data_IF_474322639972
#
_entry.id   IF_474322639972
#
_cell.length_a   1.000
_cell.length_b   1.000
_cell.length_c   1.000
_cell.angle_alpha   90.00
_cell.angle_beta   90.00
_cell.angle_gamma   90.00
#
_symmetry.space_group_name_H-M   'P 1'
#
loop_
_entity.id
_entity.type
_entity.pdbx_description
1 polymer ?
#
# COMPACT_ATOMS: atom_id res chain seq x y z
N UNK A 1 -6.81 14.46 22.53
CA UNK A 1 -6.47 13.95 24.00
C UNK A 1 -5.42 15.47 24.29
N UNK A 2 -5.41 16.50 25.21
CA UNK A 2 -4.53 17.89 25.68
C UNK A 2 -3.26 17.33 26.10
N UNK A 3 -2.56 17.78 25.60
CA UNK A 3 -0.73 17.64 26.52
C UNK A 3 -0.59 18.72 27.13
N UNK A 4 0.08 18.97 28.00
CA UNK A 4 0.26 19.97 29.22
C UNK A 4 1.43 19.73 29.37
N UNK A 5 1.92 21.28 29.12
CA UNK A 5 3.51 20.61 29.69
C UNK A 5 3.74 21.52 31.58
N UNK A 6 5.28 21.32 31.72
CA UNK A 6 5.40 21.35 33.32
C UNK A 6 5.10 22.43 34.04
N UNK A 7 4.33 23.77 33.74
CA UNK A 7 4.08 24.88 33.90
C UNK A 7 2.58 24.73 33.57
N UNK A 8 1.25 23.73 33.57
CA UNK A 8 0.21 23.59 32.75
C UNK A 8 -0.42 24.74 31.87
N UNK A 9 0.60 24.55 30.98
CA UNK A 9 0.45 25.57 29.52
C UNK A 9 -0.36 24.27 28.86
N UNK A 10 -1.54 24.96 28.34
CA UNK A 10 -2.02 23.88 26.64
C UNK A 10 -1.02 23.90 25.51
N UNK A 11 -0.39 22.64 25.84
CA UNK A 11 0.47 22.40 24.14
C UNK A 11 -0.50 21.84 23.43
N UNK A 12 -0.34 23.16 21.98
CA UNK A 12 -0.93 22.77 20.59
C UNK A 12 0.04 21.80 20.13
N UNK A 13 -0.49 20.51 20.23
CA UNK A 13 0.21 19.59 18.95
C UNK A 13 -0.40 19.49 17.64
N UNK A 14 0.76 20.53 17.28
CA UNK A 14 0.38 20.86 15.69
C UNK A 14 1.51 19.47 15.15
N UNK A 15 0.66 18.67 14.29
CA UNK A 15 1.15 17.54 12.94
C UNK A 15 1.03 18.16 12.18
N UNK A 16 2.54 18.89 11.87
CA UNK A 16 2.48 19.26 10.18
C UNK A 16 3.90 19.12 9.42
N UNK A 17 3.56 19.20 8.36
CA UNK A 17 5.25 19.10 7.48
C UNK A 17 5.69 20.36 7.96
N UNK A 18 7.13 20.25 8.30
CA UNK A 18 7.46 22.01 8.19
C UNK A 18 8.71 21.11 7.31
N UNK A 19 8.67 22.51 6.71
CA UNK A 19 9.80 22.45 5.40
C UNK A 19 11.66 21.95 5.33
N UNK A 20 11.75 21.51 6.59
CA UNK A 20 13.02 20.89 6.93
C UNK A 20 13.06 19.01 7.06
N UNK A 21 12.65 18.52 5.73
CA UNK A 21 12.82 17.02 5.41
C UNK A 21 14.22 17.42 4.22
N UNK A 22 15.48 16.28 5.03
CA UNK A 22 16.34 16.58 4.19
C UNK A 22 16.56 14.65 3.19
N UNK A 23 14.90 14.35 3.56
CA UNK A 23 15.01 13.25 2.76
C UNK A 23 14.20 13.70 1.65
N UNK A 24 13.49 14.51 1.27
CA UNK A 24 13.06 15.19 0.32
C UNK A 24 14.23 15.41 -1.04
N UNK A 25 15.57 15.47 -0.49
CA UNK A 25 16.44 16.29 -1.19
C UNK A 25 17.36 14.84 -1.89
N UNK A 26 16.51 15.21 -2.85
CA UNK A 26 17.19 13.88 -4.13
C UNK A 26 16.71 13.00 -4.92
N UNK A 27 15.52 12.36 -3.62
CA UNK A 27 14.61 11.13 -4.49
C UNK A 27 13.16 11.67 -4.79
N UNK A 28 12.48 11.77 -5.47
CA UNK A 28 10.96 11.75 -5.46
C UNK A 28 10.48 10.69 -5.34
N UNK A 29 10.43 10.02 -3.77
CA UNK A 29 9.43 9.50 -3.50
C UNK A 29 8.18 9.85 -3.15
N UNK A 30 7.23 9.45 -4.42
CA UNK A 30 5.72 9.57 -4.18
C UNK A 30 5.38 8.85 -2.91
N UNK A 31 4.66 10.26 -2.42
CA UNK A 31 3.90 10.34 -0.83
C UNK A 31 2.34 10.23 -1.12
N UNK A 32 1.52 9.27 -0.49
CA UNK A 32 0.11 9.07 -0.61
C UNK A 32 -0.35 10.91 -0.01
N UNK A 33 0.37 11.09 0.78
CA UNK A 33 -0.16 12.83 1.70
C UNK A 33 -0.55 14.00 0.78
N UNK A 34 -2.01 14.34 1.27
CA UNK A 34 -1.82 15.58 0.10
C UNK A 34 -0.93 16.62 0.77
N UNK A 35 -0.48 17.10 -0.61
CA UNK A 35 0.79 18.56 0.31
C UNK A 35 -0.44 19.58 0.45
N UNK A 36 -1.37 19.62 0.19
CA UNK A 36 -2.68 21.06 0.11
C UNK A 36 -3.15 20.86 0.81
N UNK A 37 -3.49 19.48 2.06
CA UNK A 37 -4.30 19.39 2.89
C UNK A 37 -3.94 20.31 4.66
N UNK A 38 -4.93 21.48 4.22
CA UNK A 38 -5.14 22.11 5.66
C UNK A 38 -4.85 22.01 6.98
N UNK A 39 -3.88 20.87 6.99
CA UNK A 39 -3.39 20.47 8.56
C UNK A 39 -4.56 19.07 9.28
N UNK A 40 -5.25 18.87 8.55
CA UNK A 40 -6.50 17.90 9.65
C UNK A 40 -6.18 16.67 9.17
N UNK A 41 -5.19 16.16 7.97
CA UNK A 41 -5.08 15.13 7.43
C UNK A 41 -4.00 14.37 8.26
N UNK A 42 -3.24 14.63 9.06
CA UNK A 42 -1.72 13.84 9.73
C UNK A 42 -2.49 13.46 11.11
N UNK A 43 -3.02 14.26 11.45
CA UNK A 43 -3.60 14.11 13.48
C UNK A 43 -4.55 12.86 12.96
N UNK A 44 -5.79 12.93 12.07
CA UNK A 44 -6.66 11.73 11.75
C UNK A 44 -5.80 10.29 11.46
N UNK A 45 -5.02 10.54 10.68
CA UNK A 45 -4.37 9.18 10.52
C UNK A 45 -2.73 8.73 12.00
N UNK A 46 -2.25 9.98 12.07
CA UNK A 46 -1.38 9.51 13.29
C UNK A 46 -2.39 9.00 14.65
N UNK A 47 -3.60 9.24 14.81
CA UNK A 47 -4.31 8.82 16.08
C UNK A 47 -4.77 7.20 15.52
N UNK A 48 -5.00 6.91 14.13
CA UNK A 48 -5.35 5.22 14.19
C UNK A 48 -4.10 4.57 14.19
N UNK A 49 -2.99 5.52 13.58
CA UNK A 49 -1.15 5.03 13.66
C UNK A 49 -1.46 4.41 15.59
N UNK A 50 -1.30 5.07 16.01
CA UNK A 50 -1.20 5.14 17.54
C UNK A 50 -1.68 4.07 18.44
N UNK A 51 -3.24 3.64 18.11
CA UNK A 51 -3.95 2.58 18.60
C UNK A 51 -3.15 1.35 18.11
N UNK A 52 -2.68 1.28 16.64
CA UNK A 52 -2.34 0.06 16.23
C UNK A 52 -1.01 -0.17 17.08
N UNK A 53 -0.03 1.04 17.35
CA UNK A 53 0.95 1.14 17.98
C UNK A 53 0.82 0.00 19.74
N UNK A 54 0.09 0.55 20.08
CA UNK A 54 -0.27 0.76 21.37
C UNK A 54 -1.00 -0.89 21.66
N UNK A 55 -1.51 -1.53 20.66
CA UNK A 55 -2.12 -2.74 20.65
C UNK A 55 -0.76 -3.80 20.40
N UNK A 56 -0.63 -4.56 21.71
CA UNK A 56 0.32 -5.52 21.95
C UNK A 56 0.54 -6.57 20.36
N UNK A 57 -0.93 -6.66 20.10
CA UNK A 57 -0.95 -7.80 18.90
C UNK A 57 -0.35 -7.09 17.36
N UNK A 58 -0.61 -6.01 17.24
CA UNK A 58 -0.65 -5.07 16.16
C UNK A 58 0.54 -4.34 15.45
N UNK A 59 1.40 -4.36 17.06
CA UNK A 59 2.53 -3.24 16.84
C UNK A 59 3.63 -3.60 16.16
N UNK A 60 4.03 -4.85 16.48
CA UNK A 60 5.08 -5.42 15.25
C UNK A 60 5.35 -5.98 13.97
N UNK A 61 3.93 -5.98 13.81
CA UNK A 61 3.46 -5.57 12.43
C UNK A 61 3.39 -5.07 11.53
N UNK A 62 2.39 -3.67 12.14
CA UNK A 62 2.99 -2.24 11.82
C UNK A 62 3.74 -1.71 11.84
N UNK A 63 4.58 -1.55 12.67
CA UNK A 63 6.10 -0.97 12.94
C UNK A 63 6.95 -1.89 11.36
N UNK A 64 6.71 -3.15 11.43
CA UNK A 64 7.82 -3.93 10.54
C UNK A 64 7.28 -3.55 8.93
N UNK A 65 5.88 -3.14 8.63
CA UNK A 65 5.18 -2.92 7.31
C UNK A 65 5.44 -1.47 6.98
N UNK A 66 5.83 -0.59 8.03
CA UNK A 66 5.90 0.45 7.78
C UNK A 66 7.17 0.76 7.42
N UNK A 67 8.58 -0.16 8.00
CA UNK A 67 9.67 0.09 7.55
C UNK A 67 9.88 -0.34 6.03
N UNK A 68 9.11 -1.65 5.55
CA UNK A 68 9.57 -2.02 4.33
C UNK A 68 8.29 -1.01 3.47
N UNK A 69 7.36 -0.47 3.62
CA UNK A 69 6.84 0.25 3.04
C UNK A 69 7.93 1.72 2.59
N UNK A 70 8.68 2.49 3.38
CA UNK A 70 9.60 3.56 3.35
C UNK A 70 10.94 2.98 2.48
N UNK A 71 10.96 2.06 2.55
CA UNK A 71 12.56 1.49 1.98
C UNK A 71 11.86 1.05 0.46
N UNK A 72 10.44 0.38 0.20
CA UNK A 72 10.18 0.28 -1.06
C UNK A 72 10.05 1.45 -1.88
N UNK A 73 9.35 2.48 -1.35
CA UNK A 73 9.29 3.65 -1.73
C UNK A 73 10.59 4.58 -2.55
N UNK A 74 11.94 4.13 -1.63
CA UNK A 74 13.06 4.86 -1.68
C UNK A 74 13.92 3.78 -2.45
N UNK A 75 14.03 2.21 -2.64
CA UNK A 75 14.93 1.62 -3.72
C UNK A 75 15.00 1.43 -4.67
N UNK A 76 15.67 0.70 -5.59
CA UNK A 76 15.05 0.45 -6.92
C UNK A 76 14.07 -0.64 -7.38
N UNK A 77 13.37 -0.39 -8.36
CA UNK A 77 12.63 -1.08 -8.87
C UNK A 77 12.19 -2.51 -8.09
N UNK A 78 12.66 -3.41 -8.67
CA UNK A 78 12.81 -4.87 -8.11
C UNK A 78 13.21 -5.21 -6.62
N UNK A 79 13.86 -4.70 -5.71
CA UNK A 79 14.17 -4.02 -4.32
C UNK A 79 12.49 -3.89 -3.62
N UNK A 80 12.09 -2.75 -4.57
CA UNK A 80 10.63 -2.25 -3.85
C UNK A 80 9.75 -3.36 -3.78
N UNK A 81 9.46 -4.09 -5.35
CA UNK A 81 8.59 -4.62 -5.19
C UNK A 81 8.87 -5.69 -4.35
N UNK A 82 9.49 -6.21 -4.00
CA UNK A 82 9.79 -7.48 -3.42
C UNK A 82 9.80 -6.87 -1.66
N UNK A 83 10.03 -5.60 -0.82
CA UNK A 83 9.73 -5.40 -0.34
C UNK A 83 8.67 -4.76 0.44
N UNK A 84 7.65 -4.67 -1.11
CA UNK A 84 6.17 -3.60 -0.83
C UNK A 84 5.71 -5.22 -0.78
N UNK A 85 5.75 -6.00 -1.55
CA UNK A 85 5.01 -7.75 -0.91
C UNK A 85 5.21 -8.39 -0.25
N UNK A 86 6.38 -7.92 0.78
CA UNK A 86 6.83 -8.68 2.06
C UNK A 86 5.77 -8.11 3.14
N UNK A 87 5.37 -6.61 2.76
CA UNK A 87 4.73 -5.73 3.76
C UNK A 87 3.38 -6.18 3.37
N UNK A 88 2.57 -6.38 2.44
CA UNK A 88 1.46 -7.03 2.29
C UNK A 88 1.05 -8.08 2.52
N UNK A 89 2.40 -9.18 2.17
CA UNK A 89 1.66 -10.76 2.85
C UNK A 89 1.52 -10.46 4.61
N UNK A 90 2.93 -9.64 5.22
CA UNK A 90 2.49 -9.53 6.62
C UNK A 90 1.17 -8.50 7.07
N UNK A 91 0.78 -7.86 6.23
CA UNK A 91 -0.32 -7.34 6.61
C UNK A 91 -1.52 -7.73 6.29
N UNK A 92 -1.70 -8.53 5.47
CA UNK A 92 -2.83 -9.48 4.63
C UNK A 92 -3.15 -10.44 5.52
N UNK A 93 -1.95 -11.29 6.24
CA UNK A 93 -1.87 -12.48 6.83
C UNK A 93 -2.23 -12.08 8.19
N UNK A 94 -2.11 -10.94 8.88
CA UNK A 94 -2.59 -9.89 10.06
C UNK A 94 -4.09 -9.92 10.45
N UNK A 95 -4.62 -9.83 8.94
CA UNK A 95 -6.05 -9.26 8.44
C UNK A 95 -7.35 -10.66 8.44
N UNK A 96 -6.45 -11.85 7.41
CA UNK A 96 -7.36 -12.73 6.98
C UNK A 96 -7.12 -14.17 7.21
N UNK A 97 -5.58 -14.20 7.93
CA UNK A 97 -4.93 -15.46 8.81
C UNK A 97 -5.74 -16.53 9.16
N UNK A 98 -6.67 -15.61 9.93
CA UNK A 98 -7.72 -17.13 10.38
C UNK A 98 -9.01 -17.51 9.98
N UNK A 99 -8.67 -16.66 8.88
CA UNK A 99 -10.04 -17.19 7.58
C UNK A 99 -9.68 -18.36 6.18
N UNK A 100 -8.41 -17.64 6.37
CA UNK A 100 -7.23 -18.54 5.09
C UNK A 100 -6.34 -19.26 5.61
N UNK A 101 -6.18 -20.90 4.98
CA UNK A 101 -5.39 -21.22 5.29
C UNK A 101 -4.00 -20.98 4.76
N UNK A 102 -2.89 -20.96 5.94
CA UNK A 102 -1.50 -20.53 5.82
C UNK A 102 -1.10 -21.05 4.44
N UNK A 103 -1.98 -22.15 3.96
CA UNK A 103 -0.87 -22.84 2.66
C UNK A 103 -1.36 -22.42 1.07
N UNK A 104 -1.99 -21.10 1.74
CA UNK A 104 -2.63 -20.98 0.54
C UNK A 104 -1.60 -19.46 -0.49
N UNK A 105 -1.86 -18.99 -1.64
CA UNK A 105 -0.64 -18.12 -1.94
C UNK A 105 -1.07 -16.45 -1.41
N UNK A 106 -0.45 -15.63 -1.53
CA UNK A 106 -0.54 -14.14 -1.11
C UNK A 106 -1.63 -13.62 -2.29
N UNK A 107 -1.56 -13.74 -3.44
CA UNK A 107 -2.62 -13.23 -4.29
C UNK A 107 -3.64 -13.48 -3.87
N UNK A 108 -4.18 -15.08 -2.89
CA UNK A 108 -5.32 -15.08 -2.09
C UNK A 108 -5.70 -14.14 -0.74
N UNK A 109 -4.41 -14.14 -0.05
CA UNK A 109 -4.59 -13.08 1.12
C UNK A 109 -4.82 -11.73 1.03
N UNK A 110 -4.39 -11.38 -0.41
CA UNK A 110 -4.39 -9.70 -0.70
C UNK A 110 -5.97 -9.90 -1.53
N UNK A 111 -6.52 -10.57 -2.02
CA UNK A 111 -7.71 -10.45 -2.47
C UNK A 111 -8.59 -10.71 -1.59
N UNK A 112 -8.47 -11.08 -0.50
CA UNK A 112 -9.36 -11.18 1.04
C UNK A 112 -9.30 -10.26 1.11
N UNK A 113 -7.64 -9.43 1.62
CA UNK A 113 -7.83 -8.31 2.45
C UNK A 113 -8.72 -7.07 1.50
N UNK A 114 -8.95 -7.13 0.28
CA UNK A 114 -8.96 -5.88 -0.86
C UNK A 114 -10.55 -6.17 -0.37
N UNK A 115 -11.13 -6.97 -0.67
CA UNK A 115 -12.51 -7.51 -0.92
C UNK A 115 -13.02 -7.35 0.42
N UNK A 116 -12.55 -7.22 1.65
CA UNK A 116 -13.21 -6.68 2.74
C UNK A 116 -14.02 -5.99 2.48
N UNK A 117 -15.43 -5.77 3.09
CA UNK A 117 -16.36 -5.12 3.36
C UNK A 117 -16.16 -3.88 3.87
N UNK A 118 -14.60 -4.12 4.46
CA UNK A 118 -14.19 -2.02 4.59
C UNK A 118 -13.33 -1.46 4.24
N UNK A 119 -12.88 -2.50 3.10
CA UNK A 119 -11.62 -1.77 1.78
C UNK A 119 -12.58 -1.53 0.54
N UNK A 120 -13.14 -2.57 0.12
CA UNK A 120 -14.06 -2.66 -1.35
C UNK A 120 -13.25 -2.12 -2.18
N UNK A 121 -12.18 -2.23 -2.69
CA UNK A 121 -11.15 -2.19 -3.46
C UNK A 121 -11.19 -3.29 -4.57
N UNK A 122 -11.56 -2.92 -6.29
CA UNK A 122 -11.09 -4.02 -7.12
C UNK A 122 -9.73 -4.36 -6.75
N UNK A 123 -9.87 -5.66 -7.69
CA UNK A 123 -8.77 -6.14 -7.42
C UNK A 123 -7.61 -6.55 -8.86
N UNK A 124 -8.62 -5.77 -9.86
CA UNK A 124 -8.50 -5.99 -11.03
C UNK A 124 -6.91 -5.01 -11.14
N UNK A 125 -6.27 -4.98 -12.29
CA UNK A 125 -5.13 -4.51 -13.26
C UNK A 125 -5.51 -3.29 -13.69
N UNK A 126 -5.42 -1.91 -13.09
CA UNK A 126 -6.06 -0.77 -14.02
C UNK A 126 -5.92 -0.34 -15.29
N UNK A 127 -6.45 0.30 -15.87
CA UNK A 127 -6.40 0.37 -17.71
C UNK A 127 -5.19 1.05 -17.82
N UNK A 128 -5.00 1.92 -16.83
CA UNK A 128 -4.08 3.00 -16.94
C UNK A 128 -2.68 1.85 -17.30
N UNK A 129 -2.42 0.74 -16.52
CA UNK A 129 -0.72 0.02 -16.55
C UNK A 129 -1.36 -1.06 -17.66
N UNK A 130 -0.71 -0.63 -18.97
CA UNK A 130 -1.44 -1.65 -20.06
C UNK A 130 0.24 -2.67 -20.57
N UNK A 131 1.31 -2.00 -19.65
CA UNK A 131 2.53 -2.81 -20.12
C UNK A 131 2.08 -4.19 -19.23
N UNK A 132 1.76 -4.20 -17.67
CA UNK A 132 1.39 -4.82 -16.69
C UNK A 132 0.74 -5.51 -17.37
N UNK A 133 -0.94 -4.75 -17.91
CA UNK A 133 -1.90 -5.50 -18.45
C UNK A 133 -1.49 -6.74 -19.65
N UNK A 134 -0.47 -6.19 -20.72
CA UNK A 134 -0.21 -6.73 -21.64
C UNK A 134 0.58 -8.27 -21.11
N UNK A 135 1.76 -7.79 -20.29
CA UNK A 135 2.60 -8.99 -19.68
C UNK A 135 1.77 -10.13 -19.00
N UNK A 136 0.43 -9.99 -17.92
CA UNK A 136 -0.16 -10.20 -17.69
C UNK A 136 -1.12 -11.42 -18.52
N UNK A 137 -1.52 -10.78 -19.38
CA UNK A 137 -2.73 -11.46 -20.56
C UNK A 137 -1.86 -12.18 -21.33
N UNK A 138 -0.60 -11.66 -21.72
CA UNK A 138 0.04 -12.06 -22.86
C UNK A 138 1.37 -13.11 -22.54
N UNK A 139 1.75 -13.23 -20.96
CA UNK A 139 3.07 -14.08 -20.77
C UNK A 139 2.74 -14.77 -19.70
N UNK A 140 1.81 -14.30 -18.51
CA UNK A 140 1.49 -15.17 -17.33
C UNK A 140 0.57 -16.02 -17.49
N UNK A 141 -0.46 -15.79 -18.22
CA UNK A 141 -1.68 -16.36 -18.59
C UNK A 141 -1.39 -17.81 -19.94
N UNK A 142 -0.37 -17.61 -20.64
CA UNK A 142 0.12 -18.58 -21.49
C UNK A 142 0.78 -19.73 -20.68
N UNK A 143 1.40 -18.84 -19.86
CA UNK A 143 2.27 -20.25 -18.83
C UNK A 143 1.62 -20.81 -17.40
N UNK A 144 0.62 -20.03 -17.36
CA UNK A 144 -0.47 -20.74 -16.25
C UNK A 144 -1.47 -20.99 -16.21
N UNK A 145 -2.06 -20.90 -17.64
CA UNK A 145 -3.06 -21.28 -18.43
C UNK A 145 -4.24 -21.24 -17.40
N UNK A 146 -5.63 -22.12 -17.51
CA UNK A 146 -6.81 -21.42 -17.17
C UNK A 146 -6.84 -21.38 -15.13
N UNK A 147 -5.87 -21.85 -14.81
CA UNK A 147 -5.45 -21.59 -13.21
C UNK A 147 -5.14 -19.99 -13.18
N UNK A 148 -5.03 -19.53 -13.88
CA UNK A 148 -4.57 -17.73 -13.62
C UNK A 148 -5.54 -17.19 -13.86
N UNK A 149 -6.17 -16.18 -13.17
CA UNK A 149 -7.06 -15.21 -12.68
C UNK A 149 -6.55 -13.37 -14.02
N UNK A 150 -5.91 -13.34 -13.76
CA UNK A 150 -5.12 -12.07 -14.65
C UNK A 150 -5.67 -11.11 -13.90
N UNK A 151 -5.85 -11.21 -12.66
CA UNK A 151 -6.01 -9.77 -11.28
C UNK A 151 -5.14 -9.42 -11.16
N UNK A 152 -4.76 -8.41 -10.29
CA UNK A 152 -3.48 -7.22 -10.23
C UNK A 152 -2.74 -8.17 -9.03
N UNK A 153 -3.69 -8.70 -7.97
CA UNK A 153 -3.18 -9.68 -7.14
C UNK A 153 -2.28 -10.73 -7.53
N UNK A 154 -2.97 -11.67 -8.67
CA UNK A 154 -1.99 -12.42 -9.11
C UNK A 154 -0.60 -11.93 -9.75
N UNK A 155 -0.61 -10.72 -10.68
CA UNK A 155 0.12 -10.41 -11.53
C UNK A 155 1.42 -9.81 -10.71
N UNK A 156 1.17 -9.29 -10.09
CA UNK A 156 2.26 -8.68 -8.80
C UNK A 156 3.10 -9.56 -8.30
N UNK A 157 2.28 -10.52 -7.92
CA UNK A 157 2.88 -11.82 -7.30
C UNK A 157 3.82 -12.78 -8.53
N UNK A 158 3.44 -13.17 -9.46
CA UNK A 158 4.12 -13.67 -10.41
C UNK A 158 5.37 -12.67 -10.86
N UNK A 159 5.44 -11.44 -10.92
CA UNK A 159 6.15 -10.63 -11.29
C UNK A 159 7.56 -10.76 -10.01
N UNK A 160 7.11 -10.88 -8.72
CA UNK A 160 8.27 -11.14 -7.18
C UNK A 160 8.51 -12.35 -7.53
N UNK A 161 8.08 -13.49 -8.10
CA UNK A 161 8.11 -14.48 -8.00
C UNK A 161 9.25 -14.52 -9.14
N UNK A 162 9.44 -14.72 -10.29
CA UNK A 162 10.31 -14.34 -11.04
C UNK A 162 11.62 -13.37 -10.89
N UNK A 163 11.09 -12.05 -10.67
CA UNK A 163 12.48 -11.36 -9.58
C UNK A 163 13.14 -11.99 -8.82
N UNK A 164 12.95 -12.86 -8.07
CA UNK A 164 13.35 -14.03 -6.77
C UNK A 164 13.95 -15.12 -7.83
N UNK A 165 13.33 -16.03 -8.47
CA UNK A 165 13.82 -17.14 -8.46
C UNK A 165 14.88 -17.34 -9.91
N UNK A 166 16.00 -18.12 -9.77
CA UNK A 166 17.30 -17.79 -10.64
C UNK A 166 16.95 -18.24 -11.96
N UNK A 167 15.73 -18.79 -12.12
CA UNK A 167 15.35 -19.46 -13.66
C UNK A 167 14.12 -18.54 -13.74
N UNK A 168 14.57 -17.33 -14.50
CA UNK A 168 13.82 -16.56 -15.00
C UNK A 168 12.50 -17.02 -15.73
N UNK A 169 11.59 -17.22 -16.06
CA UNK A 169 9.64 -17.81 -16.50
C UNK A 169 9.62 -17.07 -17.14
N UNK A 170 9.42 -15.71 -17.33
CA UNK A 170 9.42 -14.80 -18.01
C UNK A 170 10.32 -14.08 -19.00
N UNK A 171 11.43 -14.46 -19.10
CA UNK A 171 12.75 -13.73 -19.50
C UNK A 171 12.75 -12.07 -18.72
N UNK A 172 13.33 -11.29 -19.10
CA UNK A 172 13.90 -10.25 -18.92
C UNK A 172 12.45 -9.11 -18.50
N UNK A 173 11.88 -8.97 -17.23
CA UNK A 173 11.13 -7.99 -17.34
C UNK A 173 11.36 -6.28 -17.42
N UNK A 174 10.46 -5.83 -18.42
CA UNK A 174 10.81 -4.64 -18.57
C UNK A 174 10.72 -3.77 -17.64
N UNK A 175 11.26 -2.75 -17.73
CA UNK A 175 11.37 -1.32 -16.74
C UNK A 175 9.78 -0.78 -16.28
N UNK A 176 9.00 -0.68 -17.33
CA UNK A 176 7.47 -0.46 -17.56
C UNK A 176 6.79 -1.46 -16.54
N UNK A 177 6.79 -2.92 -17.03
CA UNK A 177 6.38 -3.62 -16.03
C UNK A 177 6.63 -3.53 -14.79
N UNK A 178 7.62 -3.43 -14.40
CA UNK A 178 8.03 -3.18 -12.76
C UNK A 178 7.60 -2.49 -12.27
N UNK A 179 7.89 -1.27 -12.68
CA UNK A 179 7.41 0.78 -12.19
C UNK A 179 5.71 -0.20 -11.89
N UNK A 180 4.58 -0.02 -12.99
CA UNK A 180 3.37 -0.90 -12.81
C UNK A 180 3.40 -1.68 -11.45
N UNK A 181 4.20 -2.38 -11.54
CA UNK A 181 3.85 -3.55 -10.56
C UNK A 181 4.02 -2.99 -9.01
N UNK A 182 5.59 -2.21 -9.27
CA UNK A 182 5.80 -1.14 -7.71
C UNK A 182 4.73 -0.52 -7.36
N UNK A 183 4.03 0.58 -8.65
CA UNK A 183 3.11 1.03 -7.95
C UNK A 183 1.68 0.55 -7.84
N UNK A 184 1.25 -0.62 -8.50
CA UNK A 184 0.05 -1.37 -7.61
C UNK A 184 0.38 -1.93 -6.63
N UNK A 185 1.68 -2.05 -6.11
CA UNK A 185 1.99 -2.84 -4.66
C UNK A 185 1.90 -2.27 -3.48
N UNK A 186 2.45 -0.89 -4.09
CA UNK A 186 2.57 0.27 -2.71
C UNK A 186 0.95 0.95 -2.81
N UNK A 187 0.44 1.25 -3.77
CA UNK A 187 -0.98 1.21 -3.78
C UNK A 187 -2.36 0.70 -3.02
N UNK A 188 -1.79 -0.44 -3.11
CA UNK A 188 -2.72 -1.84 -2.24
C UNK A 188 -1.98 -1.62 -0.79
N UNK A 189 -1.13 -1.39 -0.67
CA UNK A 189 -0.32 -1.22 0.76
C UNK A 189 -0.97 -0.07 1.57
N UNK A 190 -0.80 0.90 0.75
CA UNK A 190 -1.27 2.13 1.27
C UNK A 190 -3.33 2.45 1.28
N UNK A 191 -3.56 2.20 0.80
CA UNK A 191 -5.33 1.89 1.22
C UNK A 191 -5.30 1.05 2.43
N UNK A 192 -4.60 0.21 2.49
CA UNK A 192 -4.96 -1.05 3.56
C UNK A 192 -4.76 -0.62 4.96
N UNK A 193 -3.01 0.42 4.37
CA UNK A 193 -3.00 1.13 5.59
C UNK A 193 -3.98 2.16 6.26
N UNK A 194 -4.23 3.32 5.44
CA UNK A 194 -5.33 4.22 5.32
C UNK A 194 -6.47 3.78 5.72
N UNK A 195 -6.53 2.20 5.68
CA UNK A 195 -8.43 1.86 6.24
C UNK A 195 -7.94 1.85 7.79
N UNK A 196 -6.71 0.63 7.77
CA UNK A 196 -6.36 0.36 9.20
C UNK A 196 -6.19 1.62 10.35
N UNK A 197 -5.36 2.85 9.50
CA UNK A 197 -5.70 4.02 10.48
C UNK A 197 -7.00 5.13 10.26
N UNK A 198 -7.99 4.12 9.17
CA UNK A 198 -9.34 4.70 10.06
C UNK A 198 -9.54 6.40 9.38
N UNK A 199 -8.34 6.44 8.63
CA UNK A 199 -7.99 7.77 7.38
C UNK A 199 -9.46 7.82 7.02
N UNK A 200 -10.14 9.08 6.39
CA UNK A 200 -11.21 9.04 5.69
C UNK A 200 -11.21 10.27 4.52
N UNK A 201 -10.30 10.87 4.63
CA UNK A 201 -9.73 12.39 3.87
C UNK A 201 -9.65 11.70 2.50
N UNK A 202 -8.77 12.97 2.17
CA UNK A 202 -8.06 12.83 0.49
C UNK A 202 -6.69 11.61 0.57
N UNK A 203 -6.38 11.30 -0.33
CA UNK A 203 -5.21 10.43 -0.70
C UNK A 203 -4.69 11.00 -2.07
N UNK A 204 -3.45 10.86 -2.64
CA UNK A 204 -2.76 10.90 -3.62
C UNK A 204 -2.70 9.37 -4.17
N UNK A 205 -3.89 8.99 -5.37
CA UNK A 205 -3.81 7.61 -5.89
C UNK A 205 -2.62 7.89 -6.78
N UNK A 206 -1.87 6.78 -5.83
CA UNK A 206 -0.86 6.69 -6.93
C UNK A 206 -0.65 5.99 -8.64
N UNK A 207 -1.84 5.34 -8.28
CA UNK A 207 -2.08 4.35 -10.05
C UNK A 207 -2.91 6.07 -10.76
N UNK A 208 -2.67 7.28 -10.51
CA UNK A 208 -3.45 8.38 -11.49
C UNK A 208 -2.37 9.38 -11.22
N UNK A 209 -1.19 9.27 -11.00
CA UNK A 209 0.03 10.43 -10.86
C UNK A 209 0.14 11.03 -12.09
N UNK A 210 -0.33 10.82 -13.39
CA UNK A 210 -0.29 11.49 -14.82
C UNK A 210 -1.35 12.12 -14.77
N UNK A 211 -2.56 12.15 -13.83
CA UNK A 211 -3.74 12.97 -13.86
C UNK A 211 -3.43 14.08 -13.49
N UNK A 212 -4.33 15.01 -13.99
CA UNK A 212 -4.17 16.73 -13.65
C UNK A 212 -4.25 17.03 -12.00
N UNK A 213 -5.22 16.26 -11.64
CA UNK A 213 -5.53 16.07 -10.56
C UNK A 213 -5.84 14.59 -9.75
N UNK A 214 -4.70 13.80 -9.31
CA UNK A 214 -4.42 12.52 -8.85
C UNK A 214 -5.10 12.49 -7.58
N UNK A 215 -5.71 13.25 -6.60
CA UNK A 215 -6.02 13.40 -5.57
C UNK A 215 -7.89 12.54 -5.15
N UNK A 216 -7.67 11.90 -4.69
CA UNK A 216 -9.49 11.44 -4.46
C UNK A 216 -9.42 10.93 -2.99
N UNK A 217 -10.97 11.24 -2.25
CA UNK A 217 -11.25 10.43 -1.32
C UNK A 217 -11.18 9.05 -1.14
N UNK A 218 -10.75 8.61 -0.11
CA UNK A 218 -10.98 7.04 0.43
C UNK A 218 -12.02 6.49 0.02
N UNK A 219 -12.29 5.27 -0.43
CA UNK A 219 -13.60 4.29 -0.53
C UNK A 219 -14.20 4.52 0.32
N UNK A 220 -14.34 4.95 1.72
CA UNK A 220 -14.88 4.54 3.02
C UNK A 220 -15.06 6.29 3.67
N UNK A 221 -14.90 6.76 3.02
CA UNK A 221 -14.74 8.67 3.66
C UNK A 221 -16.36 8.07 4.26
N UNK A 222 -17.72 7.93 3.90
CA UNK A 222 -18.63 8.30 3.97
C UNK A 222 -19.45 7.25 4.75
N UNK A 223 -18.65 6.39 5.44
CA UNK A 223 -19.19 5.03 6.02
C UNK A 223 -19.32 5.47 7.73
N UNK A 224 -20.30 5.13 8.25
CA UNK A 224 -20.58 5.11 9.65
C UNK A 224 -19.92 3.96 10.30
N UNK A 225 -18.39 4.13 10.93
CA UNK A 225 -18.63 3.31 11.90
C UNK A 225 -19.02 3.12 12.97
N UNK A 226 -20.25 2.29 13.33
CA UNK A 226 -20.68 2.08 14.49
C UNK A 226 -19.26 1.84 15.47
N UNK A 227 -18.90 2.46 16.23
CA UNK A 227 -17.83 2.15 17.26
C UNK A 227 -17.94 1.38 18.35
#
# INVERSE_FOLDING_TARGET
MKAVDQDDREMVLEWGITHTESWSQGRTAWSWLPTIDGGDSLPQLFSGFWRLYDDSDWRDTICTVIDWYLNSNNGPFHVGIILAQAALESICYKIVGNIISDKESLAKFLRASLNEKEIGIDDKIPESFQDLKDFSTQKVSQERGKYYKGDGPEAIVEIRNDLIHKKKKYGGLSVEVQLDALRLSLWYLEVILLRKFEYRGQYMNRLRIADENPFENVPWANENLEL
#
